data_IF_207928366666
#
_entry.id   IF_207928366666
#
_cell.length_a   1.000
_cell.length_b   1.000
_cell.length_c   1.000
_cell.angle_alpha   90.00
_cell.angle_beta   90.00
_cell.angle_gamma   90.00
#
_symmetry.space_group_name_H-M   'P 1'
#
loop_
_entity.id
_entity.type
_entity.pdbx_description
1 polymer ?
#
# COMPACT_ATOMS: atom_id res chain seq x y z
N UNK A 1 -11.59 -25.84 52.35
CA UNK A 1 -10.56 -25.56 51.64
C UNK A 1 -10.68 -25.67 49.92
N UNK A 2 -11.08 -24.11 49.49
CA UNK A 2 -11.00 -24.14 47.57
C UNK A 2 -9.77 -23.12 47.55
N UNK A 3 -9.15 -23.48 46.88
CA UNK A 3 -8.05 -23.25 46.08
C UNK A 3 -8.13 -22.28 45.20
N UNK A 4 -7.35 -21.33 44.43
CA UNK A 4 -7.37 -19.75 43.77
C UNK A 4 -7.99 -20.05 42.35
N UNK A 5 -9.41 -19.42 42.24
CA UNK A 5 -10.06 -18.95 41.21
C UNK A 5 -9.30 -17.90 39.83
N UNK A 6 -8.58 -18.28 39.25
CA UNK A 6 -8.14 -17.42 38.23
C UNK A 6 -8.75 -16.93 36.68
N UNK A 7 -10.02 -16.30 37.55
CA UNK A 7 -10.69 -15.92 36.38
C UNK A 7 -11.52 -14.82 37.04
N UNK A 8 -11.19 -13.67 37.49
CA UNK A 8 -12.19 -12.35 37.28
C UNK A 8 -11.71 -11.65 36.01
N UNK A 9 -12.03 -11.29 35.50
CA UNK A 9 -11.40 -10.62 33.53
C UNK A 9 -11.84 -9.30 34.35
N UNK A 10 -12.88 -8.77 35.09
CA UNK A 10 -12.57 -7.38 35.85
C UNK A 10 -10.56 -7.56 36.99
N UNK A 11 -10.76 -8.50 37.54
CA UNK A 11 -9.35 -8.09 38.10
C UNK A 11 -8.02 -8.30 36.98
N UNK A 12 -8.10 -9.00 35.98
CA UNK A 12 -7.14 -8.69 34.95
C UNK A 12 -7.32 -7.29 34.44
N UNK A 13 -8.33 -7.43 33.99
CA UNK A 13 -8.64 -5.24 33.63
C UNK A 13 -7.97 -4.70 34.47
N UNK A 14 -7.92 -4.63 36.09
CA UNK A 14 -7.69 -3.82 36.88
C UNK A 14 -6.65 -4.11 36.60
N UNK A 15 -5.37 -4.77 37.25
CA UNK A 15 -4.22 -4.99 36.62
C UNK A 15 -4.09 -4.52 36.01
N UNK A 16 -4.28 -4.46 34.45
CA UNK A 16 -3.80 -4.00 33.05
C UNK A 16 -4.10 -1.91 33.31
N UNK A 17 -4.74 -1.72 33.73
CA UNK A 17 -5.00 -0.43 34.51
C UNK A 17 -4.19 0.24 35.44
N UNK A 18 -3.89 -0.46 36.44
CA UNK A 18 -2.54 -0.15 37.31
C UNK A 18 -1.53 -0.10 36.41
N UNK A 19 -1.48 -0.95 35.52
CA UNK A 19 0.13 -1.29 34.90
C UNK A 19 -0.14 0.11 34.09
N UNK A 20 -1.03 0.44 33.29
CA UNK A 20 -1.26 1.67 32.71
C UNK A 20 -1.18 2.89 33.26
N UNK A 21 -1.57 2.92 34.46
CA UNK A 21 -1.58 4.21 34.97
C UNK A 21 -0.58 4.34 35.97
N UNK A 22 0.33 3.31 35.92
CA UNK A 22 1.95 2.98 36.49
C UNK A 22 2.87 3.84 35.67
N UNK A 23 2.50 3.16 34.26
CA UNK A 23 3.20 3.66 33.05
C UNK A 23 2.82 5.08 32.20
N UNK A 24 1.08 5.01 32.88
CA UNK A 24 1.14 6.95 32.52
C UNK A 24 1.67 7.72 33.45
N UNK A 25 1.87 7.62 34.88
CA UNK A 25 2.77 8.08 35.75
C UNK A 25 4.65 8.59 35.22
N UNK A 26 4.85 7.51 34.84
CA UNK A 26 6.43 7.26 34.93
C UNK A 26 6.05 8.03 33.21
N UNK A 27 5.62 8.00 32.19
CA UNK A 27 5.84 8.54 30.94
C UNK A 27 5.30 10.16 31.25
N UNK A 28 4.38 10.13 31.90
CA UNK A 28 3.92 11.60 32.39
C UNK A 28 5.08 12.57 33.29
N UNK A 29 5.70 12.06 33.94
CA UNK A 29 6.89 12.59 34.39
C UNK A 29 8.12 12.90 33.84
N UNK A 30 8.42 11.97 32.37
CA UNK A 30 9.80 12.00 32.00
C UNK A 30 9.62 12.56 30.42
N UNK A 31 8.55 12.02 29.97
CA UNK A 31 8.28 12.53 28.70
C UNK A 31 7.93 14.22 28.25
N UNK A 32 7.73 14.36 29.38
CA UNK A 32 7.81 16.47 29.00
C UNK A 32 9.02 17.30 28.73
N UNK A 33 10.40 16.44 29.23
CA UNK A 33 11.71 16.85 28.67
C UNK A 33 11.75 16.74 27.53
N UNK A 34 11.52 17.57 26.46
CA UNK A 34 11.16 17.61 25.17
C UNK A 34 11.95 17.21 24.04
N UNK A 35 12.58 16.37 24.69
CA UNK A 35 13.88 16.19 23.88
C UNK A 35 13.67 15.06 23.63
N UNK A 36 13.71 13.46 24.41
CA UNK A 36 13.42 12.14 24.03
C UNK A 36 12.17 11.75 23.73
N UNK A 37 11.56 12.38 23.40
CA UNK A 37 9.87 12.05 22.58
C UNK A 37 9.90 12.13 21.23
N UNK A 38 10.38 12.94 21.19
CA UNK A 38 10.91 12.74 19.29
C UNK A 38 11.50 11.39 18.76
N UNK A 39 12.39 11.40 19.61
CA UNK A 39 13.33 9.95 19.17
C UNK A 39 12.64 9.13 19.54
N UNK A 40 12.30 8.80 20.66
CA UNK A 40 10.84 7.73 20.87
C UNK A 40 10.18 7.27 20.09
N UNK A 41 8.99 8.41 19.75
CA UNK A 41 8.33 8.45 18.96
C UNK A 41 9.07 7.71 17.27
N UNK A 42 9.88 8.59 16.99
CA UNK A 42 10.45 7.93 15.38
C UNK A 42 10.91 6.13 15.36
N UNK A 43 11.41 6.35 16.81
CA UNK A 43 11.84 4.67 17.00
C UNK A 43 10.87 3.84 17.71
N UNK A 44 9.68 4.19 18.03
CA UNK A 44 8.06 3.63 17.90
C UNK A 44 7.79 3.28 16.67
N UNK A 45 7.88 3.96 16.03
CA UNK A 45 7.74 4.14 14.36
C UNK A 45 8.07 2.97 13.74
N UNK A 46 9.68 3.59 13.61
CA UNK A 46 9.76 2.59 12.87
C UNK A 46 10.22 0.71 13.33
N UNK A 47 10.08 0.59 14.99
CA UNK A 47 10.02 -0.69 15.03
C UNK A 47 8.72 -1.48 14.90
N UNK A 48 7.15 -0.64 14.80
CA UNK A 48 5.94 -0.87 14.45
C UNK A 48 6.09 -1.49 13.02
N UNK A 49 6.89 -0.47 11.83
CA UNK A 49 7.01 -1.21 10.74
C UNK A 49 7.55 -2.31 10.23
N UNK A 50 8.55 -2.55 11.79
CA UNK A 50 9.20 -3.58 11.45
C UNK A 50 8.84 -4.95 11.80
N UNK A 51 7.53 -4.46 13.23
CA UNK A 51 6.81 -5.64 13.53
C UNK A 51 5.64 -5.94 12.68
N UNK A 52 4.66 -5.06 12.18
CA UNK A 52 4.39 -5.54 11.06
C UNK A 52 4.44 -6.37 9.38
N UNK A 53 5.74 -5.57 9.42
CA UNK A 53 6.65 -6.93 8.62
C UNK A 53 7.08 -8.26 8.99
N UNK A 54 7.42 -8.41 9.97
CA UNK A 54 8.01 -9.65 10.88
C UNK A 54 6.47 -10.60 10.81
N UNK A 55 4.95 -10.10 11.46
CA UNK A 55 4.01 -10.62 10.81
C UNK A 55 3.78 -10.96 9.60
N UNK A 56 3.90 -10.36 8.65
CA UNK A 56 3.60 -10.71 7.14
C UNK A 56 4.38 -11.63 7.06
N UNK A 57 5.69 -11.63 7.06
CA UNK A 57 6.04 -12.49 7.01
C UNK A 57 6.01 -13.93 7.75
N UNK A 58 5.82 -14.07 9.12
CA UNK A 58 5.20 -15.03 9.33
C UNK A 58 3.99 -16.16 9.17
N UNK A 59 2.97 -15.24 8.71
CA UNK A 59 1.76 -15.39 7.75
C UNK A 59 1.99 -15.64 5.98
N UNK A 60 3.15 -15.33 5.58
CA UNK A 60 3.26 -16.32 4.37
C UNK A 60 3.90 -17.10 4.57
N UNK A 61 4.84 -17.15 5.21
CA UNK A 61 5.51 -18.68 6.03
C UNK A 61 4.16 -19.80 5.89
N UNK A 62 3.11 -19.09 6.85
CA UNK A 62 2.19 -20.10 7.03
C UNK A 62 1.40 -20.40 6.51
N UNK A 63 1.14 -19.74 4.86
CA UNK A 63 0.24 -19.88 3.95
C UNK A 63 0.75 -20.98 3.29
N UNK A 64 2.24 -20.72 3.38
CA UNK A 64 3.80 -21.82 1.98
C UNK A 64 3.25 -22.95 3.11
N UNK A 65 3.36 -22.93 4.11
CA UNK A 65 3.41 -24.51 5.03
C UNK A 65 1.87 -24.91 4.94
N UNK A 66 0.67 -24.49 4.83
CA UNK A 66 -0.48 -24.82 4.46
C UNK A 66 -0.94 -24.93 3.33
N UNK A 67 0.00 -25.07 1.56
CA UNK A 67 0.21 -25.04 0.38
C UNK A 67 -0.91 -24.17 -0.22
N UNK A 68 -0.64 -22.88 0.26
CA UNK A 68 -1.53 -21.90 -0.09
C UNK A 68 -1.17 -20.95 -0.82
N UNK A 69 -1.13 -20.17 -1.48
CA UNK A 69 -0.92 -19.21 -2.36
C UNK A 69 -0.85 -18.28 -1.58
N UNK A 70 0.25 -17.44 -1.37
CA UNK A 70 1.56 -16.29 -0.56
C UNK A 70 0.96 -15.10 -1.66
N UNK A 71 0.31 -13.60 -0.83
CA UNK A 71 -0.09 -12.28 -1.50
C UNK A 71 1.74 -12.28 -3.02
N UNK A 72 2.63 -12.60 -2.45
CA UNK A 72 3.79 -12.37 -3.28
C UNK A 72 3.73 -13.20 -4.93
N UNK A 73 3.15 -14.33 -4.47
CA UNK A 73 2.93 -15.36 -5.55
C UNK A 73 2.02 -14.60 -6.62
N UNK A 74 0.88 -14.29 -5.87
CA UNK A 74 -0.30 -13.81 -6.69
C UNK A 74 0.13 -12.58 -7.68
N UNK A 75 0.90 -11.52 -7.05
CA UNK A 75 1.47 -10.40 -7.65
C UNK A 75 2.15 -11.00 -8.65
N UNK A 76 3.55 -11.60 -8.69
CA UNK A 76 4.31 -12.59 -9.50
C UNK A 76 3.50 -12.71 -10.58
N UNK A 77 2.55 -13.98 -10.46
CA UNK A 77 1.07 -14.41 -11.48
C UNK A 77 0.67 -13.21 -12.38
N UNK A 78 0.24 -11.91 -11.55
CA UNK A 78 -0.54 -11.20 -12.04
C UNK A 78 0.71 -10.05 -12.92
N UNK A 79 1.38 -10.12 -12.67
CA UNK A 79 2.59 -9.55 -13.77
C UNK A 79 3.30 -10.01 -14.50
N UNK A 80 2.98 -11.45 -14.61
CA UNK A 80 3.25 -12.28 -15.37
C UNK A 80 2.28 -12.07 -16.57
N UNK A 81 0.91 -12.75 -16.36
CA UNK A 81 -0.54 -12.20 -17.14
C UNK A 81 -0.42 -11.48 -17.60
N UNK A 82 0.24 -10.16 -16.91
CA UNK A 82 0.35 -8.52 -17.75
C UNK A 82 1.29 -8.74 -18.73
N UNK A 83 2.37 -9.55 -18.79
CA UNK A 83 3.46 -9.64 -19.75
C UNK A 83 2.87 -10.39 -20.97
N UNK A 84 1.86 -11.37 -20.79
CA UNK A 84 1.15 -12.10 -21.45
C UNK A 84 0.91 -11.39 -22.57
N UNK A 85 -0.30 -10.63 -21.67
CA UNK A 85 -1.28 -9.52 -22.25
C UNK A 85 -0.73 -8.60 -23.55
N UNK A 86 0.20 -7.83 -22.88
CA UNK A 86 1.10 -7.04 -23.73
C UNK A 86 1.70 -7.57 -24.70
N UNK A 87 1.86 -9.10 -24.89
CA UNK A 87 2.62 -9.73 -25.95
C UNK A 87 1.33 -9.98 -27.13
N UNK A 88 0.08 -10.68 -26.53
CA UNK A 88 -0.82 -10.77 -27.40
C UNK A 88 -1.39 -9.54 -27.92
N UNK A 89 -1.44 -8.09 -27.59
CA UNK A 89 -1.78 -7.08 -28.07
C UNK A 89 -0.55 -6.43 -29.18
N UNK A 90 0.50 -6.81 -28.75
CA UNK A 90 1.19 -6.59 -30.14
C UNK A 90 1.37 -7.20 -31.03
N UNK A 91 1.26 -8.34 -30.86
CA UNK A 91 0.67 -9.78 -32.14
C UNK A 91 -0.28 -9.61 -32.77
N UNK A 92 -1.66 -9.21 -32.23
CA UNK A 92 -2.74 -8.32 -32.83
C UNK A 92 -2.89 -7.26 -33.58
N UNK A 93 -1.73 -6.74 -33.24
CA UNK A 93 -1.21 -4.93 -33.62
C UNK A 93 -0.67 -5.51 -35.09
N UNK A 94 0.56 -6.52 -35.19
CA UNK A 94 1.10 -6.98 -36.50
C UNK A 94 -0.02 -7.34 -37.00
N UNK A 95 -0.58 -8.16 -36.97
CA UNK A 95 -1.84 -8.91 -37.76
C UNK A 95 -2.83 -7.83 -38.38
N UNK A 96 -2.99 -6.80 -37.30
CA UNK A 96 -4.04 -6.13 -38.14
C UNK A 96 -3.09 -5.20 -39.47
N UNK A 97 -2.32 -4.88 -39.26
CA UNK A 97 -1.29 -4.21 -40.01
C UNK A 97 -0.95 -4.96 -41.22
N UNK A 98 -0.84 -6.10 -40.93
CA UNK A 98 -0.55 -6.89 -42.13
C UNK A 98 -1.59 -7.49 -42.92
N UNK A 99 -2.97 -7.38 -42.43
CA UNK A 99 -3.99 -7.79 -42.83
C UNK A 99 -4.80 -6.50 -43.86
N UNK A 100 -3.46 -5.29 -43.82
CA UNK A 100 -3.78 -3.74 -44.27
C UNK A 100 -4.76 -3.03 -43.32
N UNK A 101 -5.30 -3.35 -42.06
CA UNK A 101 -5.82 -2.38 -41.88
C UNK A 101 -5.23 -1.31 -40.39
N UNK A 102 -5.21 -0.56 -40.96
CA UNK A 102 -4.43 0.75 -40.54
C UNK A 102 -5.41 0.70 -38.98
N UNK A 103 -5.32 0.30 -38.23
CA UNK A 103 -5.75 1.02 -36.72
C UNK A 103 -4.87 2.38 -36.61
N UNK A 104 -5.24 3.16 -37.43
CA UNK A 104 -5.14 4.57 -37.16
C UNK A 104 -6.13 4.98 -35.91
N UNK A 105 -5.47 5.34 -34.90
CA UNK A 105 -6.42 5.96 -33.82
C UNK A 105 -6.71 7.48 -34.48
N UNK A 106 -8.74 7.69 -34.66
CA UNK A 106 -8.78 8.96 -34.94
C UNK A 106 -8.58 9.94 -34.22
N UNK A 107 -7.62 11.06 -33.88
CA UNK A 107 -7.55 11.81 -33.27
C UNK A 107 -7.82 12.92 -34.09
N UNK A 108 -8.53 13.30 -33.19
CA UNK A 108 -10.04 14.42 -33.32
C UNK A 108 -8.72 15.77 -34.01
N UNK A 109 -8.74 16.03 -34.99
CA UNK A 109 -7.99 17.44 -35.16
C UNK A 109 -8.54 18.56 -35.06
N UNK A 110 -7.34 19.24 -34.33
CA UNK A 110 -7.51 20.62 -33.43
C UNK A 110 -8.02 21.51 -34.41
N UNK A 111 -9.71 22.20 -34.12
CA UNK A 111 -10.42 22.91 -34.74
C UNK A 111 -8.99 24.20 -35.27
N UNK A 112 -9.04 24.61 -36.56
CA UNK A 112 -7.89 25.42 -36.87
C UNK A 112 -8.49 26.81 -36.68
N UNK A 113 -8.38 27.54 -35.55
CA UNK A 113 -8.90 28.90 -34.52
C UNK A 113 -8.15 29.98 -35.41
N UNK A 114 -7.16 29.79 -36.32
CA UNK A 114 -6.97 30.87 -36.94
C UNK A 114 -7.19 32.11 -38.05
N UNK A 115 -7.93 33.08 -38.33
CA UNK A 115 -8.65 33.49 -39.15
C UNK A 115 -7.52 34.30 -39.68
N UNK A 116 -7.16 33.98 -40.92
CA UNK A 116 -5.81 34.53 -41.23
C UNK A 116 -6.04 36.26 -41.21
N UNK A 117 -5.31 37.21 -41.07
CA UNK A 117 -4.69 38.40 -41.31
C UNK A 117 -5.77 39.19 -42.21
N UNK A 118 -6.57 39.98 -42.17
CA UNK A 118 -7.25 40.98 -43.49
C UNK A 118 -6.17 41.64 -43.27
N UNK A 119 -5.75 41.39 -45.01
CA UNK A 119 -4.87 42.49 -46.28
C UNK A 119 -5.90 43.71 -45.80
N UNK A 120 -4.70 44.55 -45.55
CA UNK A 120 -4.91 45.95 -45.28
C UNK A 120 -4.48 46.55 -47.13
N UNK A 121 -5.59 46.06 -47.29
CA UNK A 121 -5.26 47.27 -49.47
C UNK A 121 -5.30 48.55 -48.85
N UNK A 122 -4.38 49.46 -49.61
CA UNK A 122 -4.07 50.20 -50.20
C UNK A 122 -4.81 51.49 -49.56
N UNK A 123 -3.97 52.45 -48.88
CA UNK A 123 -4.10 53.88 -49.51
C UNK A 123 -4.01 54.21 -51.15
#
# INVERSE_FOLDING_TARGET
>A
MAGPTPTDPAALFREMLGQWESMANEFGGNLMKSGEFTRVMHGANAANMKFKEARAEMMDRALDAANMPTKAEVGDLSARLHRIEATVDRIEAMLAAQAGGSATPDRPKPKRTRKPPQSKAAG
#
